data_IF_338085927755
#
_entry.id   IF_338085927755
#
_cell.length_a   1.000
_cell.length_b   1.000
_cell.length_c   1.000
_cell.angle_alpha   90.00
_cell.angle_beta   90.00
_cell.angle_gamma   90.00
#
_symmetry.space_group_name_H-M   'P 1'
#
loop_
_entity.id
_entity.type
_entity.pdbx_description
1 polymer ?
#
# COMPACT_ATOMS: atom_id res chain seq x y z
N UNK A 1 -20.39 -3.90 -11.66
CA UNK A 1 -19.48 -3.99 -10.74
C UNK A 1 -18.12 -2.65 -10.70
N UNK A 2 -18.71 -1.91 -9.68
CA UNK A 2 -16.93 -0.92 -9.50
C UNK A 2 -15.68 -1.25 -9.66
N UNK A 3 -15.39 -1.66 -10.37
CA UNK A 3 -14.00 -2.09 -10.87
C UNK A 3 -13.32 -1.11 -9.90
N UNK A 4 -12.50 -1.69 -8.82
CA UNK A 4 -11.56 -0.54 -8.50
C UNK A 4 -10.13 -0.34 -9.37
N UNK A 5 -10.34 0.90 -9.40
CA UNK A 5 -9.15 1.25 -10.51
C UNK A 5 -7.94 1.20 -9.98
N UNK A 6 -7.00 0.51 -10.92
CA UNK A 6 -5.19 -0.02 -10.62
C UNK A 6 -4.69 1.34 -9.66
N UNK A 7 -5.15 2.66 -10.17
CA UNK A 7 -4.64 3.83 -8.86
C UNK A 7 -5.22 3.98 -7.96
N UNK A 8 -7.12 3.75 -7.26
CA UNK A 8 -7.50 3.05 -6.18
C UNK A 8 -6.75 2.11 -5.57
N UNK A 9 -6.44 1.05 -5.85
CA UNK A 9 -5.29 0.37 -5.15
C UNK A 9 -3.82 1.17 -4.40
N UNK A 10 -3.89 1.74 -5.43
CA UNK A 10 -2.33 2.72 -5.30
C UNK A 10 -2.94 3.77 -4.07
N UNK A 11 -3.53 4.27 -4.22
CA UNK A 11 -4.17 5.57 -3.30
C UNK A 11 -4.70 4.69 -2.31
N UNK A 12 -5.22 4.09 -1.80
CA UNK A 12 -5.33 3.03 -0.38
C UNK A 12 -4.14 2.80 0.06
N UNK A 13 -3.28 1.60 -0.83
CA UNK A 13 -1.86 1.70 -0.84
C UNK A 13 -0.87 2.61 0.22
N UNK A 14 -0.78 4.15 -0.67
CA UNK A 14 -0.23 5.16 -0.03
C UNK A 14 -1.05 5.56 1.72
N UNK A 15 -2.16 6.13 1.57
CA UNK A 15 -2.45 6.24 2.74
C UNK A 15 -2.45 5.75 4.15
N UNK A 16 -2.99 4.10 3.43
CA UNK A 16 -2.58 3.11 4.83
C UNK A 16 -0.47 3.19 5.12
N UNK A 17 -0.07 3.49 4.87
CA UNK A 17 1.32 3.97 4.95
C UNK A 17 1.54 5.49 5.44
N UNK A 18 0.81 6.18 5.02
CA UNK A 18 0.44 7.55 6.05
C UNK A 18 -0.31 7.29 6.96
N UNK A 19 -0.76 6.50 7.46
CA UNK A 19 -1.57 6.65 8.08
C UNK A 19 -0.47 5.74 9.38
N UNK A 20 -0.04 4.75 9.16
CA UNK A 20 0.68 4.22 9.73
C UNK A 20 2.50 5.15 10.19
N UNK A 21 2.41 5.76 9.44
CA UNK A 21 3.58 6.74 9.93
C UNK A 21 3.30 7.83 10.66
N UNK A 22 2.02 8.42 10.59
CA UNK A 22 1.12 9.53 11.40
C UNK A 22 0.89 8.64 12.79
N UNK A 23 0.53 7.38 12.84
CA UNK A 23 0.41 6.70 13.93
C UNK A 23 1.71 6.81 14.95
N UNK A 24 2.88 6.47 14.50
CA UNK A 24 4.45 6.25 15.33
C UNK A 24 4.68 7.79 15.81
N UNK A 25 4.16 9.00 14.81
CA UNK A 25 4.57 10.16 14.59
C UNK A 25 3.51 10.79 15.94
N UNK A 26 2.40 10.53 16.23
CA UNK A 26 1.59 10.98 17.05
C UNK A 26 2.54 9.89 18.26
N UNK A 27 2.34 8.72 18.27
CA UNK A 27 2.82 8.12 19.39
C UNK A 27 4.20 8.86 20.33
N UNK A 28 5.13 8.99 19.15
CA UNK A 28 6.11 9.47 19.57
C UNK A 28 5.94 11.05 20.50
N UNK A 29 5.19 11.90 19.65
CA UNK A 29 4.37 12.93 20.20
C UNK A 29 3.67 13.20 21.64
N UNK A 30 2.94 12.54 21.82
CA UNK A 30 1.93 11.86 23.13
C UNK A 30 2.11 10.68 24.14
N UNK A 31 3.27 10.07 23.59
CA UNK A 31 3.86 8.78 24.30
C UNK A 31 2.58 8.37 24.36
N UNK A 32 1.46 8.43 23.50
CA UNK A 32 0.52 7.18 23.76
C UNK A 32 0.41 7.10 22.33
N UNK A 33 -0.56 5.80 22.39
CA UNK A 33 -0.77 5.54 20.63
C UNK A 33 -2.24 6.12 20.36
N UNK A 34 -2.74 6.36 19.21
CA UNK A 34 -3.89 7.14 19.02
C UNK A 34 -5.16 6.14 18.92
N UNK A 35 -4.92 4.84 18.68
CA UNK A 35 -5.50 3.67 18.45
C UNK A 35 -5.82 2.89 19.73
N UNK A 36 -7.28 2.12 19.71
CA UNK A 36 -7.58 1.73 21.27
C UNK A 36 -6.64 0.35 20.72
N UNK A 37 -6.12 -0.28 19.33
CA UNK A 37 -5.49 -1.42 19.66
C UNK A 37 -4.03 -1.13 19.25
N UNK A 38 -3.40 -0.05 19.94
CA UNK A 38 -2.08 0.26 20.43
C UNK A 38 -1.23 -0.10 18.82
N UNK A 39 0.36 -0.66 19.25
CA UNK A 39 0.83 -0.65 18.22
C UNK A 39 0.66 -1.30 17.12
N UNK A 40 -0.57 -2.76 17.32
CA UNK A 40 -0.62 -3.36 16.06
C UNK A 40 -1.87 -2.91 15.36
N UNK A 41 -2.74 -1.71 15.66
CA UNK A 41 -3.40 -0.99 14.13
C UNK A 41 -2.27 -0.14 13.86
N UNK A 42 -0.86 0.30 13.82
CA UNK A 42 -0.26 0.84 13.19
C UNK A 42 0.65 -0.15 12.18
N UNK A 43 0.75 -1.37 12.58
CA UNK A 43 1.48 -2.65 12.37
C UNK A 43 0.26 -3.18 10.82
N UNK A 44 -1.00 -2.81 10.93
CA UNK A 44 -1.80 -3.84 10.32
C UNK A 44 -1.83 -2.56 8.73
N UNK A 45 -1.82 -1.13 9.41
CA UNK A 45 -1.66 -0.36 8.03
C UNK A 45 -0.43 -0.20 7.05
N UNK A 46 0.65 -0.54 7.76
CA UNK A 46 1.98 -0.57 7.79
C UNK A 46 1.92 -1.64 6.72
N UNK A 47 1.79 -2.97 7.07
CA UNK A 47 1.85 -4.14 6.25
C UNK A 47 0.85 -4.47 5.50
N UNK A 48 -0.84 -3.74 5.46
CA UNK A 48 -1.71 -3.32 4.39
C UNK A 48 -1.00 -2.27 3.38
N UNK A 49 -0.48 -1.26 3.69
CA UNK A 49 0.07 -0.43 2.77
C UNK A 49 1.08 -1.18 1.87
N UNK A 50 2.25 -1.69 2.31
CA UNK A 50 3.19 -2.66 1.71
C UNK A 50 2.47 -3.53 0.35
N UNK A 51 1.61 -4.31 1.26
CA UNK A 51 1.22 -5.09 0.35
C UNK A 51 0.29 -4.81 -1.02
N UNK A 52 -0.80 -3.61 -0.57
CA UNK A 52 -1.75 -3.07 -1.74
C UNK A 52 -0.85 -2.50 -2.71
N UNK A 53 0.44 -1.65 -2.52
CA UNK A 53 1.71 -1.28 -3.20
C UNK A 53 2.36 -2.35 -3.69
N UNK A 54 2.94 -3.13 -3.05
CA UNK A 54 3.13 -4.98 -3.35
C UNK A 54 3.06 -4.98 -5.14
N UNK A 55 1.09 -5.28 -4.72
CA UNK A 55 0.18 -6.05 -5.85
C UNK A 55 0.09 -4.51 -6.95
N UNK A 56 0.25 -3.57 -6.81
CA UNK A 56 0.17 -2.30 -7.63
C UNK A 56 1.49 -2.73 -8.55
N UNK A 57 2.54 -2.98 -7.96
CA UNK A 57 3.86 -2.63 -8.90
C UNK A 57 4.11 -4.23 -9.55
N UNK A 58 3.62 -5.10 -9.09
CA UNK A 58 3.73 -6.53 -9.48
C UNK A 58 2.50 -6.41 -11.02
N UNK A 59 1.71 -5.65 -10.96
CA UNK A 59 0.56 -5.30 -11.77
C UNK A 59 0.79 -4.68 -13.12
N UNK A 60 2.16 -3.95 -12.70
CA UNK A 60 2.97 -2.83 -13.82
C UNK A 60 4.22 -3.52 -14.35
N UNK A 61 4.78 -4.38 -13.46
CA UNK A 61 5.94 -5.31 -14.11
C UNK A 61 5.77 -6.73 -14.99
N UNK A 62 4.65 -6.66 -14.82
CA UNK A 62 3.46 -8.07 -16.03
C UNK A 62 3.36 -7.39 -16.62
N UNK A 63 3.09 -6.26 -17.15
CA UNK A 63 2.33 -5.76 -18.23
C UNK A 63 3.96 -5.11 -19.36
N UNK A 64 4.77 -4.45 -18.83
CA UNK A 64 6.00 -4.58 -20.08
C UNK A 64 7.36 -5.94 -19.97
N UNK A 65 6.37 -7.26 -20.01
CA UNK A 65 7.12 -8.03 -20.39
C UNK A 65 6.74 -8.82 -21.33
N UNK A 66 5.34 -9.00 -21.84
CA UNK A 66 4.52 -9.61 -23.25
C UNK A 66 4.73 -9.06 -24.92
N UNK A 67 5.15 -7.54 -24.87
CA UNK A 67 5.26 -6.92 -26.12
C UNK A 67 6.48 -7.51 -26.97
N UNK A 68 7.91 -7.70 -26.70
CA UNK A 68 8.95 -7.82 -26.77
C UNK A 68 9.27 -9.71 -27.61
N UNK A 69 8.46 -10.57 -27.36
CA UNK A 69 8.06 -11.71 -27.75
C UNK A 69 6.98 -12.13 -28.74
N UNK A 70 6.34 -11.37 -29.24
CA UNK A 70 5.92 -11.19 -30.38
C UNK A 70 5.68 -10.31 -31.85
N UNK A 71 7.61 -10.23 -31.93
CA UNK A 71 7.79 -9.28 -32.71
C UNK A 71 8.80 -9.64 -33.44
N UNK A 72 9.25 -11.27 -33.01
CA UNK A 72 10.40 -11.72 -34.14
C UNK A 72 10.14 -13.16 -34.16
N UNK A 73 9.97 -13.72 -35.57
CA UNK A 73 10.25 -14.71 -36.46
C UNK A 73 8.54 -15.29 -36.58
#
# INVERSE_FOLDING_TARGET
>A
MVGTSKEQVLFVGVLSLATAGLSFGIKDLMAKWPTEFGPWGALFFLVLGVALIGQYTSAYVTDDGDDTAKGAD
#
